data_IF_036757871914
#
_entry.id   IF_036757871914
#
_cell.length_a   1.000
_cell.length_b   1.000
_cell.length_c   1.000
_cell.angle_alpha   90.00
_cell.angle_beta   90.00
_cell.angle_gamma   90.00
#
_symmetry.space_group_name_H-M   'P 1'
#
loop_
_entity.id
_entity.type
_entity.pdbx_description
1 polymer ?
#
# COMPACT_ATOMS: atom_id res chain seq x y z
N UNK A 1 11.43 16.32 -2.97
CA UNK A 1 10.70 16.16 -2.22
C UNK A 1 9.07 17.08 -3.25
N UNK A 2 9.17 18.49 -3.16
CA UNK A 2 8.78 19.37 -3.75
C UNK A 2 8.07 18.62 -5.23
N UNK A 3 9.47 18.59 -5.83
CA UNK A 3 9.06 18.33 -7.33
C UNK A 3 8.40 16.81 -7.73
N UNK A 4 8.66 15.75 -6.75
CA UNK A 4 7.90 14.71 -6.58
C UNK A 4 6.60 14.29 -6.12
N UNK A 5 5.98 15.46 -5.01
CA UNK A 5 4.95 15.47 -4.67
C UNK A 5 4.11 16.53 -6.05
N UNK A 6 4.42 17.30 -6.38
CA UNK A 6 3.95 18.43 -7.50
C UNK A 6 3.55 17.51 -8.41
N UNK A 7 4.39 16.19 -9.10
CA UNK A 7 3.92 15.69 -10.59
C UNK A 7 2.40 15.00 -10.51
N UNK A 8 1.60 15.48 -11.15
CA UNK A 8 0.45 14.70 -11.37
C UNK A 8 0.30 12.74 -11.31
N UNK A 9 1.54 12.20 -12.42
CA UNK A 9 1.57 11.04 -12.82
C UNK A 9 2.63 10.28 -12.22
N UNK A 10 3.27 10.84 -10.95
CA UNK A 10 4.16 10.22 -10.14
C UNK A 10 5.76 10.55 -10.90
N UNK A 11 6.62 10.40 -10.47
CA UNK A 11 8.01 10.72 -10.29
C UNK A 11 8.68 9.31 -10.50
N UNK A 12 9.51 9.96 -11.98
CA UNK A 12 10.17 8.19 -12.59
C UNK A 12 11.64 8.25 -11.88
N UNK A 13 12.64 7.80 -11.84
CA UNK A 13 14.27 7.78 -11.14
C UNK A 13 14.99 8.35 -12.27
N UNK A 14 14.66 8.20 -13.93
CA UNK A 14 15.20 9.00 -14.36
C UNK A 14 14.98 10.11 -14.45
N UNK A 15 13.48 10.55 -14.62
CA UNK A 15 13.25 12.19 -14.57
C UNK A 15 13.56 12.91 -13.32
N UNK A 16 13.82 11.87 -11.98
CA UNK A 16 14.22 13.04 -10.96
C UNK A 16 15.82 12.89 -11.19
N UNK A 17 16.28 12.18 -11.73
CA UNK A 17 17.93 12.10 -11.80
C UNK A 17 18.39 13.28 -12.90
N UNK A 18 17.85 13.47 -13.69
CA UNK A 18 17.81 14.79 -14.90
C UNK A 18 17.23 16.22 -14.17
N UNK A 19 15.92 15.98 -13.30
CA UNK A 19 15.62 17.37 -12.71
C UNK A 19 16.98 18.02 -11.63
N UNK A 20 17.44 17.45 -10.62
CA UNK A 20 18.63 17.03 -9.85
C UNK A 20 19.92 17.15 -10.83
N UNK A 21 19.82 16.71 -11.53
CA UNK A 21 21.70 16.96 -12.33
C UNK A 21 22.04 15.85 -11.36
N UNK A 22 21.44 14.27 -10.99
CA UNK A 22 22.70 13.66 -9.86
C UNK A 22 23.27 12.38 -10.81
N UNK A 23 24.42 12.46 -10.70
CA UNK A 23 25.26 11.77 -11.39
C UNK A 23 25.46 10.38 -11.75
N UNK A 24 24.29 9.64 -10.54
CA UNK A 24 24.23 8.42 -10.41
C UNK A 24 22.52 8.01 -10.48
N UNK A 25 22.05 7.26 -11.38
CA UNK A 25 20.84 6.79 -11.19
C UNK A 25 20.08 6.27 -10.16
N UNK A 26 21.07 5.11 -9.89
CA UNK A 26 21.03 4.53 -8.25
C UNK A 26 20.71 5.30 -7.21
N UNK A 27 21.40 6.98 -7.20
CA UNK A 27 21.22 7.61 -6.16
C UNK A 27 19.80 8.16 -6.05
N UNK A 28 18.98 8.76 -7.47
CA UNK A 28 17.94 8.80 -7.92
C UNK A 28 16.81 7.78 -7.53
N UNK A 29 17.01 6.26 -7.42
CA UNK A 29 16.25 5.55 -7.52
C UNK A 29 16.12 5.71 -6.01
N UNK A 30 17.23 5.32 -4.98
CA UNK A 30 17.27 5.14 -3.66
C UNK A 30 16.29 6.72 -2.69
N UNK A 31 16.57 7.69 -3.05
CA UNK A 31 16.39 8.91 -3.04
C UNK A 31 14.50 8.98 -3.18
N UNK A 32 13.92 8.26 -4.43
CA UNK A 32 12.64 7.95 -4.38
C UNK A 32 11.74 6.77 -3.65
N UNK A 33 12.80 5.75 -3.20
CA UNK A 33 12.43 4.80 -2.36
C UNK A 33 12.12 4.60 -1.02
N UNK A 34 12.77 6.13 -0.51
CA UNK A 34 12.97 6.90 0.70
C UNK A 34 12.05 7.82 0.80
N UNK A 35 11.65 8.45 0.14
CA UNK A 35 10.69 8.81 0.15
C UNK A 35 8.45 8.26 -0.48
N UNK A 36 8.74 7.41 -0.81
CA UNK A 36 7.89 6.73 -0.87
C UNK A 36 7.39 5.92 0.63
N UNK A 37 8.54 5.52 1.43
CA UNK A 37 8.69 4.82 2.62
C UNK A 37 7.90 5.97 3.31
N UNK A 38 8.19 7.18 3.16
CA UNK A 38 7.78 8.55 3.93
C UNK A 38 6.16 8.53 3.41
N UNK A 39 5.65 8.05 2.32
CA UNK A 39 4.39 8.68 2.08
C UNK A 39 3.48 7.75 2.94
N UNK A 40 4.25 6.69 3.42
CA UNK A 40 2.62 5.81 4.50
C UNK A 40 3.16 6.24 6.11
N UNK A 41 2.27 7.13 6.33
CA UNK A 41 2.50 7.29 7.99
C UNK A 41 1.85 6.09 9.15
N UNK A 42 2.86 6.16 9.84
CA UNK A 42 2.57 5.09 11.19
C UNK A 42 1.37 5.26 11.71
N UNK A 43 0.65 4.02 11.79
CA UNK A 43 -0.51 4.09 12.63
C UNK A 43 -1.83 4.70 11.66
N UNK A 44 -1.87 4.97 10.87
CA UNK A 44 -2.78 5.57 9.44
C UNK A 44 -4.22 4.89 9.75
N UNK A 45 -5.19 5.54 9.75
CA UNK A 45 -6.60 5.37 10.06
C UNK A 45 -7.02 4.22 8.88
N UNK A 46 -7.58 3.39 9.59
CA UNK A 46 -8.29 2.07 8.91
C UNK A 46 -9.46 2.65 7.85
N UNK A 47 -9.71 1.92 6.94
CA UNK A 47 -10.68 2.13 6.20
C UNK A 47 -12.32 1.99 6.78
N UNK A 48 -12.78 2.53 6.89
CA UNK A 48 -14.68 3.02 7.73
C UNK A 48 -16.01 2.49 6.63
N UNK A 49 -16.98 2.60 6.90
CA UNK A 49 -18.56 1.99 6.67
C UNK A 49 -18.11 1.11 5.47
N UNK A 50 -18.71 1.17 4.25
CA UNK A 50 -18.83 0.25 2.83
C UNK A 50 -17.36 0.16 2.49
N UNK A 51 -16.68 -0.58 2.55
CA UNK A 51 -15.94 -1.39 1.99
C UNK A 51 -15.33 -2.37 0.57
N UNK A 52 -15.38 -2.31 -0.24
CA UNK A 52 -15.06 -3.00 -1.43
C UNK A 52 -13.63 -3.69 -1.70
N UNK A 53 -13.28 -4.85 -1.24
CA UNK A 53 -12.31 -5.72 -1.45
C UNK A 53 -12.34 -6.70 -2.15
N UNK A 54 -10.91 -6.98 -3.25
CA UNK A 54 -10.50 -7.97 -3.79
C UNK A 54 -8.96 -7.74 -4.04
N UNK A 55 -8.77 -8.44 -5.12
CA UNK A 55 -7.28 -9.16 -5.01
C UNK A 55 -6.69 -8.84 -6.72
N UNK A 56 -5.86 -8.82 -7.00
CA UNK A 56 -5.12 -9.10 -8.49
C UNK A 56 -3.69 -9.18 -8.66
N UNK A 57 -3.75 -9.78 -10.08
CA UNK A 57 -1.90 -9.94 -10.20
C UNK A 57 -1.72 -8.89 -10.50
N UNK A 58 -0.46 -8.59 -10.40
CA UNK A 58 0.39 -7.18 -10.99
C UNK A 58 2.05 -7.43 -11.86
N UNK A 59 2.14 -7.38 -12.94
CA UNK A 59 3.53 -7.61 -13.49
C UNK A 59 3.57 -7.59 -14.77
N UNK A 60 4.19 -7.89 -14.92
CA UNK A 60 4.82 -7.66 -16.36
C UNK A 60 4.30 -8.79 -17.69
N UNK A 61 4.36 -9.18 -18.59
CA UNK A 61 3.83 -9.75 -19.95
C UNK A 61 4.76 -10.72 -19.70
N UNK A 62 4.24 -11.96 -19.41
CA UNK A 62 4.95 -13.35 -19.81
C UNK A 62 4.73 -14.03 -21.24
N UNK A 63 5.70 -14.15 -22.05
CA UNK A 63 5.61 -15.40 -22.49
C UNK A 63 5.40 -16.75 -21.92
N UNK A 64 4.45 -17.32 -22.43
CA UNK A 64 4.46 -18.88 -22.18
C UNK A 64 3.61 -19.36 -20.89
N UNK A 65 3.33 -20.95 -20.48
CA UNK A 65 2.62 -21.46 -19.89
C UNK A 65 2.49 -20.89 -18.29
N UNK A 66 4.15 -20.69 -18.23
CA UNK A 66 4.06 -20.02 -16.36
C UNK A 66 3.81 -18.41 -16.31
N UNK A 67 2.53 -18.66 -16.70
CA UNK A 67 2.13 -16.22 -16.63
C UNK A 67 1.68 -15.85 -15.06
N UNK A 68 2.39 -16.71 -14.38
CA UNK A 68 1.80 -16.34 -12.77
C UNK A 68 2.71 -16.14 -11.82
N UNK A 69 4.07 -16.74 -12.29
CA UNK A 69 5.07 -17.16 -11.37
C UNK A 69 5.79 -15.51 -11.21
N UNK A 70 5.60 -15.07 -12.08
CA UNK A 70 6.69 -13.28 -12.04
C UNK A 70 5.64 -12.30 -11.55
N UNK A 71 4.15 -12.65 -11.19
CA UNK A 71 3.30 -11.76 -10.96
C UNK A 71 3.07 -11.62 -9.50
N UNK A 72 3.13 -10.22 -8.94
CA UNK A 72 2.90 -9.89 -7.81
C UNK A 72 1.27 -10.61 -7.08
N UNK A 73 0.61 -10.97 -6.24
CA UNK A 73 -0.69 -10.57 -5.70
C UNK A 73 -0.61 -9.55 -4.98
N UNK A 74 -1.89 -8.61 -5.36
CA UNK A 74 -2.41 -7.69 -4.24
C UNK A 74 -3.37 -7.93 -4.02
N UNK A 75 -3.65 -7.39 -2.46
CA UNK A 75 -4.80 -7.11 -2.13
C UNK A 75 -5.35 -5.60 -2.25
N UNK A 76 -6.65 -5.12 -2.56
CA UNK A 76 -6.54 -4.10 -2.65
C UNK A 76 -7.93 -4.04 -1.65
N UNK A 77 -7.97 -2.56 -1.13
CA UNK A 77 -9.20 -2.51 -0.41
C UNK A 77 -9.59 -1.02 -0.75
N UNK A 78 -11.15 -0.22 -1.08
CA UNK A 78 -11.81 0.67 -1.25
C UNK A 78 -12.72 1.25 -0.71
N UNK A 79 -12.68 2.32 0.15
CA UNK A 79 -13.90 2.78 0.60
C UNK A 79 -14.63 3.46 -0.29
N UNK A 80 -16.25 3.02 -0.15
CA UNK A 80 -16.97 3.78 -0.77
C UNK A 80 -17.48 4.93 -0.21
N UNK A 81 -17.64 6.25 -0.54
CA UNK A 81 -18.51 7.50 0.02
C UNK A 81 -19.37 7.83 -1.29
N UNK A 82 -20.74 7.88 -0.81
CA UNK A 82 -21.80 8.02 -1.63
C UNK A 82 -21.53 7.10 -2.91
N UNK A 83 -21.98 7.55 -3.96
CA UNK A 83 -21.82 6.39 -5.53
C UNK A 83 -20.21 6.87 -5.68
N UNK A 84 -19.08 7.75 -4.97
CA UNK A 84 -17.83 7.49 -5.39
C UNK A 84 -17.16 6.25 -4.78
N UNK A 85 -15.87 6.70 -4.92
CA UNK A 85 -14.61 6.51 -4.41
C UNK A 85 -13.95 7.21 -3.16
N UNK A 86 -13.81 6.54 -2.16
CA UNK A 86 -13.05 6.81 -0.83
C UNK A 86 -11.71 6.90 -0.82
N UNK A 87 -11.32 6.76 0.27
CA UNK A 87 -9.51 6.24 0.56
C UNK A 87 -9.34 4.79 0.05
N UNK A 88 -8.25 4.05 -0.09
CA UNK A 88 -7.88 3.27 -0.55
C UNK A 88 -6.79 2.23 0.15
N UNK A 89 -6.93 1.05 0.27
CA UNK A 89 -5.56 0.27 0.83
C UNK A 89 -5.29 -0.32 0.07
N UNK A 90 -3.76 -0.99 -0.21
CA UNK A 90 -3.43 -1.80 -0.94
C UNK A 90 -2.03 -2.64 -0.26
N UNK A 91 -1.62 -3.57 -1.01
CA UNK A 91 -0.68 -4.47 0.33
C UNK A 91 -0.17 -5.44 -1.07
N UNK A 92 0.58 -5.93 -1.43
CA UNK A 92 1.42 -7.08 -1.54
C UNK A 92 1.32 -8.43 -0.34
N UNK A 93 0.46 -9.28 -1.49
CA UNK A 93 0.36 -10.82 -0.47
C UNK A 93 1.10 -11.63 -0.67
N UNK A 94 1.29 -12.41 0.23
CA UNK A 94 2.14 -13.60 -0.09
C UNK A 94 1.21 -14.87 -1.35
N UNK A 95 0.06 -14.82 -0.74
CA UNK A 95 -0.78 -15.53 -1.59
C UNK A 95 -2.25 -15.60 -1.42
N UNK A 96 -3.41 -15.99 -1.91
CA UNK A 96 -4.94 -15.94 -1.99
C UNK A 96 -5.29 -16.49 -1.21
N UNK A 97 -4.44 -16.76 0.38
CA UNK A 97 -5.24 -17.26 0.91
C UNK A 97 -6.36 -16.78 2.30
N UNK A 98 -7.08 -17.20 2.96
CA UNK A 98 -7.85 -16.64 3.86
C UNK A 98 -7.10 -16.17 4.88
N UNK A 99 -6.31 -16.51 5.20
CA UNK A 99 -5.25 -16.16 6.66
C UNK A 99 -4.84 -14.79 5.47
N UNK A 100 -3.92 -14.93 4.47
CA UNK A 100 -3.42 -13.63 4.17
C UNK A 100 -4.28 -12.63 3.74
N UNK A 101 -5.60 -12.72 2.87
CA UNK A 101 -6.86 -12.29 2.80
C UNK A 101 -6.78 -11.20 4.60
N UNK A 102 -7.36 -12.15 5.46
CA UNK A 102 -7.97 -11.81 6.79
C UNK A 102 -7.41 -10.86 7.20
N UNK A 103 -5.61 -11.07 7.19
CA UNK A 103 -4.33 -10.01 7.83
C UNK A 103 -4.59 -8.88 7.08
N UNK A 104 -4.98 -8.77 5.55
CA UNK A 104 -4.89 -7.44 5.11
C UNK A 104 -6.43 -6.87 5.83
N UNK A 105 -7.10 -7.58 5.73
CA UNK A 105 -8.18 -6.54 6.14
C UNK A 105 -8.58 -6.24 7.21
N UNK A 106 -7.70 -7.06 8.76
CA UNK A 106 -7.56 -6.43 9.69
C UNK A 106 -6.57 -5.46 9.72
N UNK A 107 -5.95 -5.59 9.49
CA UNK A 107 -5.28 -3.94 8.81
C UNK A 107 -5.36 -2.75 8.28
N UNK A 108 -6.50 -3.64 7.13
CA UNK A 108 -6.46 -2.07 6.59
C UNK A 108 -8.19 -1.42 6.71
N UNK A 109 -9.08 -2.19 7.58
CA UNK A 109 -10.59 -2.20 7.47
C UNK A 109 -10.72 -1.98 8.68
N UNK A 110 -11.83 -1.32 9.43
CA UNK A 110 -12.23 -1.11 10.54
C UNK A 110 -13.21 -1.69 11.15
N UNK A 111 -12.98 -2.60 12.30
CA UNK A 111 -14.37 -3.46 12.90
C UNK A 111 -15.54 -3.01 12.34
N UNK A 112 -16.28 -3.90 11.79
CA UNK A 112 -18.10 -3.25 12.16
C UNK A 112 -17.95 -2.67 11.19
N UNK A 113 -17.08 -2.56 9.53
CA UNK A 113 -17.54 -2.00 8.40
C UNK A 113 -18.07 -3.16 7.69
N UNK A 114 -18.71 -2.70 6.73
CA UNK A 114 -20.01 -3.51 5.48
C UNK A 114 -18.37 -3.98 4.49
N UNK A 115 -17.74 -5.00 4.13
CA UNK A 115 -17.10 -5.49 3.56
C UNK A 115 -18.01 -6.38 2.68
N UNK A 116 -17.35 -5.76 1.48
CA UNK A 116 -18.28 -6.49 -0.14
C UNK A 116 -16.99 -6.92 -1.29
N UNK A 117 -17.56 -8.28 -1.68
CA UNK A 117 -16.57 -9.34 -2.14
C UNK A 117 -17.50 -9.75 -3.62
N UNK A 118 -16.48 -10.29 -3.76
CA UNK A 118 -16.87 -11.17 -5.34
C UNK A 118 -17.25 -13.15 -4.85
N UNK A 119 -17.30 -13.19 -3.87
CA UNK A 119 -17.22 -14.63 -3.18
C UNK A 119 -16.35 -15.42 -3.56
N UNK A 120 -15.34 -15.30 -3.32
CA UNK A 120 -13.89 -15.46 -3.65
C UNK A 120 -14.02 -17.00 -2.02
N UNK A 121 -13.91 -17.72 -2.03
CA UNK A 121 -14.10 -18.73 -0.88
C UNK A 121 -13.01 -18.19 0.29
N UNK A 122 -11.83 -17.97 0.14
CA UNK A 122 -10.77 -17.56 0.88
C UNK A 122 -11.35 -15.83 1.78
N UNK A 123 -12.59 -15.04 0.89
CA UNK A 123 -12.96 -14.07 1.88
C UNK A 123 -14.12 -15.00 3.41
N UNK A 124 -14.61 -16.21 2.99
CA UNK A 124 -15.48 -16.87 3.80
C UNK A 124 -14.88 -16.77 5.73
N UNK A 125 -16.06 -16.53 6.48
CA UNK A 125 -15.73 -16.11 7.73
C UNK A 125 -15.35 -15.11 8.36
N UNK A 126 -14.91 -13.59 7.16
CA UNK A 126 -14.82 -12.69 7.40
C UNK A 126 -15.92 -12.00 8.70
N UNK A 127 -17.29 -12.60 8.78
CA UNK A 127 -18.27 -11.97 9.59
C UNK A 127 -17.38 -12.60 11.44
N UNK A 128 -16.99 -13.68 11.53
CA UNK A 128 -16.88 -14.31 12.43
C UNK A 128 -15.16 -13.44 13.30
N UNK A 129 -14.62 -12.19 12.46
CA UNK A 129 -13.58 -11.58 12.92
C UNK A 129 -14.41 -10.32 12.65
N UNK A 130 -15.95 -10.29 13.33
CA UNK A 130 -16.36 -8.74 13.26
C UNK A 130 -16.42 -8.05 12.28
N UNK A 131 -16.91 -8.24 11.08
CA UNK A 131 -16.76 -7.28 10.10
C UNK A 131 -18.98 -8.14 9.62
N UNK A 132 -19.22 -6.75 8.60
CA UNK A 132 -20.57 -7.47 7.73
C UNK A 132 -19.84 -7.46 6.84
N UNK A 133 -20.16 -9.19 6.19
CA UNK A 133 -19.70 -9.09 4.82
C UNK A 133 -21.32 -9.25 3.57
N UNK A 134 -20.55 -9.19 2.88
CA UNK A 134 -21.83 -8.57 1.57
C UNK A 134 -20.74 -9.32 0.64
N UNK A 135 -21.81 -10.12 -0.12
CA UNK A 135 -20.93 -11.06 -0.93
C UNK A 135 -22.18 -11.11 -2.32
N UNK A 136 -21.45 -10.45 -3.72
CA UNK A 136 -21.76 -10.41 -4.93
C UNK A 136 -20.94 -11.70 -5.72
N UNK A 137 -22.12 -12.35 -6.21
CA UNK A 137 -21.27 -13.07 -7.29
C UNK A 137 -21.39 -12.39 -9.17
N UNK A 138 -20.74 -12.92 -9.64
CA UNK A 138 -20.61 -12.18 -11.02
C UNK A 138 -21.19 -13.32 -12.04
N UNK A 139 -21.51 -14.60 -11.43
CA UNK A 139 -21.65 -15.13 -12.56
C UNK A 139 -23.22 -14.62 -13.23
N UNK A 140 -23.54 -14.34 -14.20
CA UNK A 140 -24.94 -13.92 -14.83
C UNK A 140 -25.34 -12.49 -14.84
N UNK A 141 -24.43 -11.70 -13.77
CA UNK A 141 -24.89 -10.63 -14.11
C UNK A 141 -23.93 -9.89 -15.25
N UNK A 142 -25.04 -8.73 -15.78
CA UNK A 142 -24.07 -7.70 -17.00
C UNK A 142 -23.43 -6.48 -15.93
N UNK A 143 -23.88 -6.49 -14.67
CA UNK A 143 -22.97 -5.40 -13.97
C UNK A 143 -22.15 -5.54 -13.28
N UNK A 144 -20.70 -4.92 -13.33
CA UNK A 144 -19.91 -5.25 -12.38
C UNK A 144 -20.15 -5.23 -10.96
N UNK A 145 -19.55 -6.41 -10.08
CA UNK A 145 -19.92 -6.82 -8.97
C UNK A 145 -19.14 -5.66 -7.54
N UNK A 146 -17.93 -4.98 -8.24
CA UNK A 146 -16.96 -4.21 -7.40
C UNK A 146 -16.38 -3.20 -8.68
N UNK A 147 -16.90 -2.51 -8.66
CA UNK A 147 -16.87 -1.57 -9.57
C UNK A 147 -15.38 -0.55 -9.16
N UNK A 148 -15.76 -0.15 -8.23
CA UNK A 148 -14.37 0.62 -7.27
C UNK A 148 -13.29 -0.07 -7.57
N UNK A 149 -13.10 -1.12 -7.00
CA UNK A 149 -11.74 -1.91 -7.10
C UNK A 149 -11.24 -1.84 -8.28
N UNK A 150 -12.10 -2.82 -8.58
CA UNK A 150 -11.94 -2.81 -10.47
C UNK A 150 -11.27 -1.06 -11.12
N UNK A 151 -12.44 -0.42 -10.88
CA UNK A 151 -11.50 0.83 -11.10
C UNK A 151 -10.10 1.37 -10.83
N UNK A 152 -10.50 1.01 -9.62
CA UNK A 152 -8.74 1.73 -8.84
C UNK A 152 -7.46 0.51 -9.43
N UNK A 153 -7.94 -0.76 -9.72
CA UNK A 153 -6.79 -1.79 -10.00
C UNK A 153 -6.96 -0.98 -11.45
N UNK A 154 -7.40 -0.92 -12.22
CA UNK A 154 -7.31 -0.62 -13.52
C UNK A 154 -6.33 1.27 -13.86
N UNK A 155 -6.39 2.15 -12.71
CA UNK A 155 -5.78 3.15 -12.35
C UNK A 155 -4.31 2.90 -12.04
N UNK A 156 -4.37 2.01 -10.98
CA UNK A 156 -2.86 1.42 -10.65
C UNK A 156 -2.11 0.77 -11.84
N UNK A 157 -2.63 -0.08 -12.64
CA UNK A 157 -2.14 -0.67 -13.90
C UNK A 157 -1.48 0.14 -15.23
N UNK A 158 -2.16 1.21 -15.38
CA UNK A 158 -1.97 2.07 -16.30
C UNK A 158 -0.81 3.26 -15.73
N UNK A 159 -0.42 3.22 -14.09
CA UNK A 159 0.15 3.85 -13.40
C UNK A 159 1.32 3.57 -13.66
N UNK A 160 1.46 2.28 -13.43
CA UNK A 160 2.63 1.33 -13.06
C UNK A 160 3.02 1.17 -14.75
N UNK A 161 2.29 1.10 -16.14
CA UNK A 161 2.67 1.21 -16.98
C UNK A 161 3.03 2.55 -17.73
N UNK A 162 2.93 3.28 -17.37
CA UNK A 162 2.99 4.76 -18.14
C UNK A 162 3.93 5.20 -17.74
N UNK A 163 4.36 5.87 -16.07
CA UNK A 163 5.39 5.98 -15.22
C UNK A 163 6.61 5.69 -15.37
N UNK A 164 6.21 4.28 -14.96
CA UNK A 164 7.31 3.31 -14.47
C UNK A 164 7.60 2.13 -15.69
N UNK A 165 7.34 2.52 -16.83
CA UNK A 165 7.19 1.82 -17.85
C UNK A 165 7.10 -0.09 -18.01
N UNK A 166 5.90 -0.46 -16.86
CA UNK A 166 5.94 -1.50 -16.36
C UNK A 166 7.64 -2.32 -15.96
N UNK A 167 8.55 -1.57 -15.84
CA UNK A 167 9.75 -2.18 -14.79
C UNK A 167 9.81 -2.03 -12.96
N UNK A 168 8.78 -2.46 -12.70
CA UNK A 168 8.36 -2.53 -11.30
C UNK A 168 8.61 -3.91 -10.75
N UNK A 169 9.70 -4.29 -9.98
CA UNK A 169 10.56 -5.70 -9.61
C UNK A 169 9.73 -6.03 -8.49
N UNK A 170 9.39 -7.35 -8.48
CA UNK A 170 7.94 -7.67 -7.26
C UNK A 170 8.68 -7.57 -5.83
N UNK A 171 9.59 -7.76 -5.72
CA UNK A 171 10.64 -7.09 -4.26
C UNK A 171 10.55 -5.55 -4.25
N UNK A 172 9.99 -4.98 -4.75
CA UNK A 172 10.33 -3.33 -4.61
C UNK A 172 8.63 -2.65 -4.48
N UNK A 173 7.64 -3.25 -4.89
CA UNK A 173 6.30 -3.25 -5.43
C UNK A 173 5.54 -2.46 -4.73
N UNK A 174 6.04 -2.93 -3.37
CA UNK A 174 4.60 -2.31 -2.21
C UNK A 174 5.23 -0.83 -2.13
N UNK A 175 6.40 -0.39 -2.26
CA UNK A 175 6.80 1.11 -2.39
C UNK A 175 5.98 1.68 -3.40
N UNK A 176 6.14 1.25 -4.50
CA UNK A 176 4.88 1.71 -5.35
C UNK A 176 3.47 2.03 -5.30
N UNK A 177 3.19 0.72 -4.25
CA UNK A 177 1.75 0.95 -3.43
C UNK A 177 1.75 1.58 -3.08
N UNK A 178 2.73 2.23 -2.01
CA UNK A 178 2.42 3.18 -1.16
C UNK A 178 2.43 4.68 -1.99
N UNK A 179 3.27 4.75 -2.74
CA UNK A 179 3.08 6.32 -3.74
C UNK A 179 1.81 6.34 -4.16
N UNK A 180 0.78 4.73 -4.26
CA UNK A 180 -0.06 5.60 -5.28
C UNK A 180 -1.10 5.10 -4.66
N UNK A 181 -1.17 5.39 -3.73
CA UNK A 181 -2.34 4.80 -2.49
C UNK A 181 -2.02 6.49 -1.80
N UNK A 182 -1.31 6.83 -1.30
CA UNK A 182 -0.23 8.36 -1.04
C UNK A 182 -1.44 9.51 -2.01
N UNK A 183 -1.39 8.80 -3.49
CA UNK A 183 -1.62 10.17 -4.53
C UNK A 183 -2.97 9.87 -4.75
N UNK A 184 -3.20 8.74 -4.51
CA UNK A 184 -4.98 8.25 -4.64
C UNK A 184 -5.74 9.28 -3.68
N UNK A 185 -5.57 8.79 -2.73
CA UNK A 185 -5.89 9.08 -1.19
C UNK A 185 -6.43 11.01 -1.25
N UNK A 186 -5.17 11.35 -2.26
CA UNK A 186 -5.08 12.79 -2.01
C UNK A 186 -5.38 13.75 -3.15
N UNK A 187 -6.27 12.72 -4.17
CA UNK A 187 -6.21 13.15 -5.89
C UNK A 187 -7.11 14.67 -5.85
N UNK A 188 -8.44 14.39 -4.67
CA UNK A 188 -9.35 16.14 -4.54
C UNK A 188 -8.58 16.98 -4.19
N UNK A 189 -7.03 17.04 -3.97
CA UNK A 189 -6.35 18.05 -2.82
C UNK A 189 -6.01 19.34 -3.92
N UNK A 190 -6.81 20.24 -3.66
CA UNK A 190 -6.56 21.73 -4.65
C UNK A 190 -5.00 21.99 -4.22
N UNK A 191 -4.44 22.19 -3.74
CA UNK A 191 -2.76 22.54 -3.05
C UNK A 191 -2.33 21.85 -3.18
N UNK A 192 -0.87 22.24 -4.43
CA UNK A 192 0.16 20.96 -3.81
C UNK A 192 1.20 21.74 -2.93
N UNK A 193 0.77 22.33 -2.05
CA UNK A 193 1.75 22.97 -1.11
C UNK A 193 1.37 22.18 0.34
N UNK A 194 0.07 21.62 0.06
CA UNK A 194 -0.13 20.78 1.07
C UNK A 194 0.26 18.95 1.25
N UNK A 195 0.38 18.83 0.01
CA UNK A 195 0.74 17.35 -0.20
C UNK A 195 2.35 17.52 0.01
N UNK A 196 3.21 18.62 -0.44
CA UNK A 196 4.40 18.48 0.08
C UNK A 196 4.61 18.93 1.40
N UNK A 197 4.26 19.59 2.08
CA UNK A 197 3.68 19.71 4.05
C UNK A 197 3.20 18.42 4.36
N UNK A 198 2.51 18.08 3.93
CA UNK A 198 2.18 16.32 4.51
C UNK A 198 3.34 15.49 4.22
N UNK A 199 4.57 15.05 3.23
CA UNK A 199 5.06 14.15 2.99
C UNK A 199 6.48 14.57 3.86
N UNK A 200 6.56 15.84 4.19
CA UNK A 200 7.92 16.90 4.42
C UNK A 200 7.46 16.22 6.60
N UNK A 201 6.37 16.57 6.66
CA UNK A 201 6.31 15.78 8.38
C UNK A 201 6.14 14.51 8.37
N UNK A 202 5.32 13.42 7.42
CA UNK A 202 5.42 11.93 7.25
C UNK A 202 7.71 11.30 7.38
N UNK A 203 8.21 12.76 6.09
CA UNK A 203 9.13 11.74 6.29
C UNK A 203 10.58 12.74 7.63
N UNK A 204 9.72 13.15 8.42
CA UNK A 204 10.57 13.01 9.73
C UNK A 204 10.17 12.10 10.77
N UNK A 205 9.07 11.91 10.51
CA UNK A 205 8.02 10.52 11.63
C UNK A 205 8.61 9.10 11.24
N UNK A 206 8.95 8.99 10.38
CA UNK A 206 9.55 7.98 9.79
C UNK A 206 11.36 7.27 10.10
N UNK A 207 11.31 6.11 10.90
CA UNK A 207 12.81 5.86 10.44
C UNK A 207 13.67 5.92 9.54
N UNK A 208 15.07 6.08 9.54
CA UNK A 208 15.48 6.05 8.44
C UNK A 208 15.64 4.98 7.79
N UNK A 209 16.09 5.18 6.40
CA UNK A 209 16.15 3.71 5.45
C UNK A 209 17.41 3.92 5.01
N UNK A 210 18.49 3.24 5.28
CA UNK A 210 19.76 3.01 4.90
C UNK A 210 19.47 2.46 3.76
N UNK A 211 20.23 2.66 2.29
CA UNK A 211 20.77 2.18 1.30
C UNK A 211 20.37 0.75 1.11
N UNK A 212 21.09 -0.12 2.19
CA UNK A 212 21.13 -1.87 2.16
C UNK A 212 19.50 -1.98 2.60
N UNK A 213 18.97 -1.45 3.48
CA UNK A 213 17.43 -1.99 3.89
C UNK A 213 17.09 -1.85 2.65
N UNK A 214 17.00 -0.69 1.66
CA UNK A 214 16.12 -0.32 0.85
C UNK A 214 16.72 -1.76 -0.30
N UNK A 215 17.87 -1.88 -1.06
CA UNK A 215 18.23 -2.91 -1.40
C UNK A 215 17.84 -4.04 -1.61
N UNK A 216 17.77 -4.76 -0.30
CA UNK A 216 17.11 -5.64 0.27
C UNK A 216 15.91 -5.99 0.63
N UNK A 217 15.18 -5.09 0.35
CA UNK A 217 13.79 -4.70 0.67
C UNK A 217 13.46 -5.06 2.24
N UNK A 218 14.16 -5.05 3.17
CA UNK A 218 13.67 -5.03 4.49
C UNK A 218 12.84 -4.04 4.93
N UNK A 219 11.36 -4.10 4.98
CA UNK A 219 10.96 -3.38 4.94
C UNK A 219 10.43 -3.57 6.66
N UNK A 220 10.44 -2.57 7.37
CA UNK A 220 9.88 -2.16 8.60
C UNK A 220 9.98 -3.38 9.70
N UNK A 221 11.40 -3.17 10.24
CA UNK A 221 11.76 -4.26 11.44
C UNK A 221 10.53 -3.57 12.44
N UNK A 222 9.70 -4.38 12.96
CA UNK A 222 8.71 -4.00 14.20
C UNK A 222 9.71 -2.99 15.15
N UNK A 223 8.98 -2.23 15.89
CA UNK A 223 9.95 -1.81 16.86
C UNK A 223 10.40 -2.15 18.05
N UNK A 224 11.38 -2.27 17.83
CA UNK A 224 12.32 -3.07 19.07
C UNK A 224 11.59 -2.53 20.58
N UNK A 225 10.67 -3.89 21.16
CA UNK A 225 10.50 -3.39 22.22
C UNK A 225 11.66 -2.73 23.15
N UNK A 226 11.96 -2.03 23.44
CA UNK A 226 12.71 -1.69 24.78
C UNK A 226 12.64 -2.59 25.91
N UNK A 227 13.24 -3.56 25.55
CA UNK A 227 13.08 -4.40 27.13
C UNK A 227 13.21 -3.67 28.23
N UNK A 228 11.80 -3.40 28.94
CA UNK A 228 11.70 -2.42 30.60
C UNK A 228 12.56 -3.31 31.24
N UNK A 229 14.28 -2.70 31.56
CA UNK A 229 15.32 -2.84 32.63
C UNK A 229 14.01 -2.85 33.77
N UNK A 230 13.80 -3.79 34.26
CA UNK A 230 13.68 -3.99 35.74
C UNK A 230 14.59 -3.95 36.57
N UNK A 231 15.06 -2.33 37.01
CA UNK A 231 15.84 -2.23 37.98
C UNK A 231 14.98 -3.26 39.37
N UNK A 232 15.36 -3.82 39.62
CA UNK A 232 15.59 -4.54 40.87
C UNK A 232 16.19 -4.34 41.94
N UNK A 233 15.24 -3.12 42.60
CA UNK A 233 16.13 -2.85 43.76
C UNK A 233 15.37 -3.41 45.05
N UNK A 234 16.16 -4.81 45.13
CA UNK A 234 15.69 -5.38 46.48
C UNK A 234 16.28 -4.40 47.89
N UNK A 235 15.52 -4.27 49.28
CA UNK A 235 15.76 -3.95 50.14
C UNK A 235 16.89 -4.43 50.72
N UNK A 236 18.44 -3.81 50.57
CA UNK A 236 18.87 -3.99 51.59
C UNK A 236 18.43 -3.08 53.51
N UNK A 237 18.67 -5.67 53.65
CA UNK A 237 18.73 -5.41 55.15
C UNK A 237 19.89 -4.83 55.96
N UNK A 238 19.71 -4.03 56.62
CA UNK A 238 20.43 -3.55 58.12
C UNK A 238 20.80 -4.65 58.85
N UNK A 239 21.95 -5.35 58.86
CA UNK A 239 21.75 -5.43 60.73
C UNK A 239 23.49 -5.14 61.34
#
# INVERSE_FOLDING_TARGET
MWWVSSQKTGASAKGLQQVLGLGSYETAWTWLHKLRRAMVRPGRDRLTGRVEVDQTLVGGVEEGHRRTEKKALIAVAVEQVGAGMGRIRMRQIADGSAAALRRFVEEAVMLGSVLHTDGWLSYDHLEKHGYRHRITFTKGSATDPLPRVHRVVSLLKRWLQGTHQGAVNRAHLDYYLDEFTFRFNRRTAQHRGKLFYRLVQQAVAVDPAPYRSIVKNIRRRPPRRRRRTTTNSGPRRRT
#
